data_IF_309798105791
#
_entry.id   IF_309798105791
#
_cell.length_a   1.000
_cell.length_b   1.000
_cell.length_c   1.000
_cell.angle_alpha   90.00
_cell.angle_beta   90.00
_cell.angle_gamma   90.00
#
_symmetry.space_group_name_H-M   'P 1'
#
loop_
_entity.id
_entity.type
_entity.pdbx_description
1 polymer ?
#
# COMPACT_ATOMS: atom_id res chain seq x y z
N UNK A 1 6.15 -22.01 9.92
CA UNK A 1 7.10 -21.28 8.57
C UNK A 1 5.71 -20.64 8.51
N UNK A 2 5.81 -19.67 7.94
CA UNK A 2 5.08 -18.82 7.02
C UNK A 2 5.75 -18.63 5.67
N UNK A 3 4.50 -19.17 4.80
CA UNK A 3 4.99 -19.34 3.20
C UNK A 3 4.68 -17.61 2.57
N UNK A 4 6.46 -17.35 1.97
CA UNK A 4 6.90 -16.16 1.41
C UNK A 4 5.54 -15.47 0.59
N UNK A 5 4.94 -16.60 -0.32
CA UNK A 5 3.92 -16.38 -1.41
C UNK A 5 2.52 -15.95 -1.00
N UNK A 6 2.07 -16.78 0.24
CA UNK A 6 1.12 -16.28 0.32
C UNK A 6 0.93 -14.95 1.18
N UNK A 7 1.86 -14.46 1.98
CA UNK A 7 2.44 -13.22 2.81
C UNK A 7 2.44 -12.10 1.48
N UNK A 8 2.94 -12.14 0.51
CA UNK A 8 3.10 -11.22 -0.72
C UNK A 8 1.58 -11.04 -1.11
N UNK A 9 0.98 -11.85 -1.53
CA UNK A 9 -0.44 -11.89 -1.88
C UNK A 9 -1.53 -11.32 -0.39
N UNK A 10 -1.35 -11.55 0.69
CA UNK A 10 -1.88 -10.83 1.83
C UNK A 10 -1.85 -9.39 1.42
N UNK A 11 -0.49 -9.19 1.37
CA UNK A 11 0.06 -7.62 1.54
C UNK A 11 -0.37 -6.82 0.78
N UNK A 12 -0.39 -7.75 -1.01
CA UNK A 12 -0.55 -7.04 -1.97
C UNK A 12 -2.46 -6.41 -2.27
N UNK A 13 -3.03 -7.23 -1.07
CA UNK A 13 -4.69 -7.03 -1.54
C UNK A 13 -4.84 -6.26 -0.36
N UNK A 14 -4.52 -5.95 0.71
CA UNK A 14 -4.43 -4.83 2.00
C UNK A 14 -3.76 -3.79 0.90
N UNK A 15 -2.63 -3.76 0.17
CA UNK A 15 -2.18 -2.21 0.03
C UNK A 15 -3.22 -1.85 -1.70
N UNK A 16 -3.91 -2.81 -2.22
CA UNK A 16 -4.99 -2.55 -3.02
C UNK A 16 -6.19 -1.98 -2.56
N UNK A 17 -6.51 -2.42 -1.56
CA UNK A 17 -7.67 -2.18 -0.56
C UNK A 17 -7.57 -0.72 -0.12
N UNK A 18 -6.21 -0.35 0.07
CA UNK A 18 -5.84 1.06 0.78
C UNK A 18 -6.05 2.25 -0.01
N UNK A 19 -5.48 1.57 -1.44
CA UNK A 19 -5.36 2.64 -2.23
C UNK A 19 -6.79 3.25 -3.07
N UNK A 20 -7.38 2.33 -2.78
CA UNK A 20 -9.03 2.25 -3.34
C UNK A 20 -10.04 3.13 -2.25
N UNK A 21 -9.87 2.51 -1.03
CA UNK A 21 -10.45 3.59 0.22
C UNK A 21 -9.80 5.41 0.03
N UNK A 22 -8.49 5.37 -0.43
CA UNK A 22 -7.77 6.77 -0.63
C UNK A 22 -8.39 7.83 -1.66
N UNK A 23 -8.15 7.17 -3.02
CA UNK A 23 -9.10 7.61 -4.02
C UNK A 23 -10.60 7.88 -3.80
N UNK A 24 -11.06 7.10 -3.19
CA UNK A 24 -12.70 7.30 -2.88
C UNK A 24 -12.61 8.54 -1.63
N UNK A 25 -12.13 8.52 -0.77
CA UNK A 25 -12.21 9.70 0.04
C UNK A 25 -11.95 10.77 -0.41
N UNK A 26 -10.59 11.14 -1.66
CA UNK A 26 -10.53 12.30 -1.82
C UNK A 26 -11.34 12.74 -3.10
N UNK A 27 -11.84 11.73 -3.84
CA UNK A 27 -13.23 12.26 -4.97
C UNK A 27 -14.54 12.90 -3.85
N UNK A 28 -14.40 12.29 -2.47
CA UNK A 28 -15.52 13.11 -1.90
C UNK A 28 -14.83 14.50 -1.11
N UNK A 29 -13.25 14.72 -0.92
CA UNK A 29 -12.90 15.92 -0.48
C UNK A 29 -12.06 16.39 -1.30
N UNK A 30 -11.99 16.97 -2.61
CA UNK A 30 -11.19 17.25 -3.91
C UNK A 30 -10.11 17.99 -3.42
N UNK A 31 -10.54 18.84 -2.48
CA UNK A 31 -9.75 20.52 -1.91
C UNK A 31 -8.47 19.98 -0.89
N UNK A 32 -8.63 18.70 -0.74
CA UNK A 32 -7.65 18.53 0.56
C UNK A 32 -6.76 17.51 -0.48
N UNK A 33 -6.10 18.17 -1.59
CA UNK A 33 -4.61 17.73 -2.10
C UNK A 33 -3.32 17.27 -0.90
N UNK A 34 -3.33 17.68 0.30
CA UNK A 34 -1.93 17.81 1.00
C UNK A 34 -2.19 16.30 1.77
N UNK A 35 -3.86 15.93 2.01
CA UNK A 35 -3.90 14.76 2.35
C UNK A 35 -4.13 13.37 1.55
N UNK A 36 -4.01 14.02 0.22
CA UNK A 36 -3.52 12.86 -0.94
C UNK A 36 -2.19 12.56 -0.99
N UNK A 37 -1.38 13.36 -0.90
CA UNK A 37 -0.16 13.27 -1.46
C UNK A 37 0.79 12.67 -0.28
N UNK A 38 0.25 12.71 1.20
CA UNK A 38 0.72 12.31 2.30
C UNK A 38 0.48 10.84 2.49
N UNK A 39 -1.20 10.62 1.97
CA UNK A 39 -1.49 9.18 2.42
C UNK A 39 -1.28 8.14 1.20
N UNK A 40 -1.18 8.62 0.08
CA UNK A 40 -0.25 7.81 -0.99
C UNK A 40 1.36 7.70 -0.39
N UNK A 41 1.81 8.76 -0.12
CA UNK A 41 3.86 8.46 0.21
C UNK A 41 3.40 7.12 2.20
N UNK A 42 2.13 7.18 2.66
CA UNK A 42 2.44 6.77 3.73
C UNK A 42 1.87 5.21 3.33
N UNK A 43 1.08 4.48 2.42
CA UNK A 43 0.64 3.78 1.81
C UNK A 43 1.95 2.66 1.04
N UNK A 44 2.94 3.91 0.68
CA UNK A 44 4.27 3.57 -0.18
C UNK A 44 4.77 2.60 0.89
N UNK A 45 5.25 3.50 1.81
CA UNK A 45 5.85 2.73 3.11
C UNK A 45 5.55 1.72 3.74
N UNK A 46 4.05 1.82 3.55
CA UNK A 46 3.64 0.44 4.69
C UNK A 46 3.58 -0.82 3.91
N UNK A 47 3.39 -1.08 2.70
CA UNK A 47 2.82 -2.14 1.67
C UNK A 47 4.14 -2.07 0.63
N UNK A 48 4.43 -0.94 0.45
CA UNK A 48 5.26 -1.14 -1.07
C UNK A 48 6.43 -1.87 -0.53
N UNK A 49 7.05 -1.03 0.44
CA UNK A 49 8.84 -1.27 0.89
C UNK A 49 9.11 -2.46 1.76
N UNK A 50 8.41 -3.15 2.41
CA UNK A 50 8.11 -4.18 3.05
C UNK A 50 8.15 -5.07 1.67
N UNK A 51 7.53 -5.55 1.09
CA UNK A 51 7.43 -5.67 -0.17
C UNK A 51 8.70 -6.40 -0.99
N UNK A 52 9.05 -5.17 -1.10
CA UNK A 52 10.37 -4.50 -1.84
C UNK A 52 11.17 -5.17 -1.21
N UNK A 53 11.39 -5.19 -0.10
CA UNK A 53 12.50 -5.70 0.77
C UNK A 53 12.47 -7.28 0.79
N UNK A 54 10.98 -8.40 0.86
CA UNK A 54 11.08 -9.71 0.91
C UNK A 54 11.50 -10.08 -0.01
N UNK A 55 11.14 -9.55 -1.37
CA UNK A 55 11.50 -9.77 -2.80
C UNK A 55 12.77 -9.88 -2.99
N UNK A 56 13.56 -9.20 -2.32
CA UNK A 56 15.63 -8.76 -2.45
C UNK A 56 16.16 -9.73 -1.75
N UNK A 57 14.94 -10.75 -0.57
CA UNK A 57 15.52 -11.50 0.10
C UNK A 57 15.50 -12.68 -0.59
N UNK A 58 15.21 -13.16 -1.77
CA UNK A 58 14.69 -14.14 -2.26
C UNK A 58 16.19 -14.19 -3.40
N UNK A 59 16.65 -13.05 -4.12
CA UNK A 59 17.80 -12.87 -5.19
C UNK A 59 18.88 -12.89 -4.49
#
# INVERSE_FOLDING_TARGET
MIDQKKLKLIWGIIGIVSVIAHMTYFVMNPYDMIYLFIGFGIIYLIFVLPLKKMNKKIE
#
